data_IF_713775001651
#
_entry.id   IF_713775001651
#
_cell.length_a   1.000
_cell.length_b   1.000
_cell.length_c   1.000
_cell.angle_alpha   90.00
_cell.angle_beta   90.00
_cell.angle_gamma   90.00
#
_symmetry.space_group_name_H-M   'P 1'
#
loop_
_entity.id
_entity.type
_entity.pdbx_description
1 polymer ?
#
# COMPACT_ATOMS: atom_id res chain seq x y z
N UNK A 1 -18.13 -7.25 -22.30
CA UNK A 1 -18.49 -8.19 -21.14
C UNK A 1 -17.08 -7.37 -20.01
N UNK A 2 -17.71 -7.00 -19.19
CA UNK A 2 -16.51 -6.12 -18.41
C UNK A 2 -15.89 -6.98 -17.39
N UNK A 3 -14.80 -7.03 -16.95
CA UNK A 3 -14.17 -8.33 -15.93
C UNK A 3 -14.47 -7.38 -14.83
N UNK A 4 -14.00 -7.89 -13.41
CA UNK A 4 -13.91 -7.98 -12.06
C UNK A 4 -13.23 -6.74 -11.33
N UNK A 5 -12.26 -6.60 -12.16
CA UNK A 5 -11.13 -5.41 -11.89
C UNK A 5 -10.53 -4.63 -13.20
N UNK A 6 -10.46 -3.19 -12.55
CA UNK A 6 -10.64 -2.72 -11.21
C UNK A 6 -11.80 -2.32 -11.24
N UNK A 7 -11.95 -2.70 -9.39
CA UNK A 7 -13.49 -2.28 -9.14
C UNK A 7 -14.14 -1.34 -9.10
N UNK A 8 -12.46 -0.32 -9.00
CA UNK A 8 -12.87 1.26 -8.46
C UNK A 8 -13.52 2.23 -10.13
N UNK A 9 -13.00 1.76 -10.91
CA UNK A 9 -13.25 2.34 -12.43
C UNK A 9 -13.89 1.34 -13.45
N UNK A 10 -14.98 1.30 -13.84
CA UNK A 10 -15.90 0.81 -14.87
C UNK A 10 -15.54 1.11 -16.15
N UNK A 11 -14.79 1.80 -16.46
CA UNK A 11 -14.45 2.56 -17.83
C UNK A 11 -12.93 2.01 -17.77
N UNK A 12 -12.28 1.54 -17.13
CA UNK A 12 -11.07 0.95 -17.06
C UNK A 12 -11.51 -1.00 -16.81
N UNK A 13 -12.28 -1.32 -16.42
CA UNK A 13 -12.82 -2.50 -16.38
C UNK A 13 -13.73 -3.16 -17.46
N UNK A 14 -13.93 -2.46 -18.38
CA UNK A 14 -14.67 -2.79 -19.64
C UNK A 14 -13.03 -2.54 -20.84
N UNK A 15 -12.31 -2.15 -20.51
CA UNK A 15 -11.13 -2.28 -21.89
C UNK A 15 -10.67 -3.94 -21.85
N UNK A 16 -10.71 -4.09 -22.78
CA UNK A 16 -10.59 -5.57 -23.42
C UNK A 16 -8.70 -5.48 -23.49
N UNK A 17 -7.78 -4.73 -23.37
CA UNK A 17 -7.13 -5.07 -23.47
C UNK A 17 -6.17 -5.26 -22.46
N UNK A 18 -4.66 -4.88 -22.20
CA UNK A 18 -3.39 -5.64 -21.40
C UNK A 18 -3.61 -3.55 -20.62
N UNK A 19 -3.42 -2.79 -21.67
CA UNK A 19 -4.00 -1.29 -21.00
C UNK A 19 -4.91 -1.29 -19.54
N UNK A 20 -5.77 -1.91 -19.59
CA UNK A 20 -6.31 -2.06 -17.97
C UNK A 20 -5.97 -2.30 -17.08
N UNK A 21 -4.77 -3.42 -16.96
CA UNK A 21 -4.03 -4.18 -16.00
C UNK A 21 -2.79 -3.01 -15.72
N UNK A 22 -2.32 -2.32 -16.45
CA UNK A 22 -1.57 -1.04 -16.06
C UNK A 22 -2.01 -0.13 -15.53
N UNK A 23 -2.91 0.44 -16.42
CA UNK A 23 -3.76 1.53 -15.74
C UNK A 23 -4.75 1.84 -14.39
N UNK A 24 -4.98 0.83 -13.97
CA UNK A 24 -5.96 0.10 -12.71
C UNK A 24 -4.30 0.25 -11.47
N UNK A 25 -2.99 -0.72 -11.77
CA UNK A 25 -2.44 -0.41 -10.95
C UNK A 25 -1.85 1.03 -10.50
N UNK A 26 -1.61 1.84 -11.64
CA UNK A 26 -1.51 2.94 -11.55
C UNK A 26 -2.02 4.10 -11.06
N UNK A 27 -3.63 3.93 -11.14
CA UNK A 27 -4.54 4.55 -10.59
C UNK A 27 -5.11 4.10 -9.27
N UNK A 28 -4.79 2.88 -8.72
CA UNK A 28 -5.04 2.55 -7.52
C UNK A 28 -5.32 3.51 -6.04
N UNK A 29 -3.93 3.91 -6.41
CA UNK A 29 -3.68 4.95 -5.06
C UNK A 29 -4.69 6.40 -4.99
N UNK A 30 -5.18 6.68 -6.91
CA UNK A 30 -5.94 7.83 -7.05
C UNK A 30 -7.26 7.78 -6.46
N UNK A 31 -7.40 8.34 -4.95
CA UNK A 31 -9.00 7.90 -4.64
C UNK A 31 -9.73 8.83 -5.66
N UNK A 32 -9.42 9.99 -5.41
CA UNK A 32 -10.55 11.25 -6.01
C UNK A 32 -10.87 10.50 -7.39
N UNK A 33 -10.35 9.91 -8.21
CA UNK A 33 -11.19 10.06 -9.61
C UNK A 33 -11.92 8.22 -9.65
N UNK A 34 -12.11 7.50 -8.65
CA UNK A 34 -12.56 6.18 -8.60
C UNK A 34 -14.03 6.51 -8.54
N UNK A 35 -14.78 5.80 -9.01
CA UNK A 35 -16.29 6.08 -8.89
C UNK A 35 -17.34 5.95 -7.85
N UNK A 36 -17.76 7.17 -7.88
CA UNK A 36 -19.23 7.09 -6.48
C UNK A 36 -18.18 7.73 -5.68
N UNK A 37 -16.98 8.04 -5.66
CA UNK A 37 -15.87 8.79 -4.21
C UNK A 37 -16.91 9.96 -4.22
N UNK A 38 -16.81 10.01 -2.82
CA UNK A 38 -17.11 11.59 -1.88
C UNK A 38 -16.25 11.94 -1.19
N UNK A 39 -16.68 12.87 -0.71
CA UNK A 39 -15.65 13.46 0.19
C UNK A 39 -15.34 13.37 1.31
N UNK A 40 -16.08 12.91 2.48
CA UNK A 40 -16.51 11.74 3.56
C UNK A 40 -15.58 10.38 3.14
N UNK A 41 -15.94 9.61 2.39
CA UNK A 41 -15.60 8.01 1.92
C UNK A 41 -14.04 8.07 1.61
N UNK A 42 -13.69 9.48 0.93
CA UNK A 42 -11.99 9.85 0.99
C UNK A 42 -11.69 10.23 1.93
N UNK A 43 -11.28 10.91 2.58
CA UNK A 43 -11.23 10.92 3.86
C UNK A 43 -11.03 9.75 4.69
N UNK A 44 -11.78 9.25 5.10
CA UNK A 44 -12.04 7.53 5.45
C UNK A 44 -11.42 6.69 5.02
N UNK A 45 -10.91 6.40 3.78
CA UNK A 45 -9.83 5.97 3.05
C UNK A 45 -8.40 6.53 3.43
N UNK A 46 -8.53 7.49 3.23
CA UNK A 46 -6.94 7.85 3.42
C UNK A 46 -6.81 7.91 5.03
N UNK A 47 -7.43 8.15 6.34
CA UNK A 47 -7.12 7.77 7.23
C UNK A 47 -6.98 6.79 7.34
N UNK A 48 -7.45 5.37 7.00
CA UNK A 48 -7.40 3.86 7.04
C UNK A 48 -5.97 3.51 6.53
N UNK A 49 -6.17 4.28 5.17
CA UNK A 49 -4.23 3.74 4.66
C UNK A 49 -3.33 4.10 5.41
N UNK A 50 -3.60 5.59 6.34
CA UNK A 50 -2.57 6.13 7.42
C UNK A 50 -1.97 5.19 8.36
N UNK A 51 -2.99 4.32 8.42
CA UNK A 51 -2.81 3.16 9.86
C UNK A 51 -2.22 2.54 9.38
N UNK A 52 -2.62 1.86 7.90
CA UNK A 52 -1.74 0.44 6.85
C UNK A 52 -0.38 1.13 6.85
N UNK A 53 0.19 1.96 6.90
CA UNK A 53 1.24 2.72 6.59
C UNK A 53 2.25 2.54 7.31
N UNK A 54 1.03 3.05 8.73
CA UNK A 54 2.04 3.26 9.93
C UNK A 54 2.65 1.76 10.77
N UNK A 55 1.63 1.04 10.20
CA UNK A 55 2.11 -0.70 10.88
C UNK A 55 3.05 -1.07 10.37
N UNK A 56 3.43 -0.79 8.83
CA UNK A 56 4.25 -1.40 7.76
C UNK A 56 5.96 -0.52 8.40
N UNK A 57 5.71 0.33 9.00
CA UNK A 57 7.28 1.52 9.76
C UNK A 57 7.40 0.31 10.19
N UNK A 58 6.45 0.22 11.55
CA UNK A 58 6.73 -0.33 12.84
C UNK A 58 7.04 -2.32 12.86
N UNK A 59 6.47 -2.46 11.81
CA UNK A 59 7.22 -4.09 11.47
C UNK A 59 8.42 -3.85 10.75
N UNK A 60 8.82 -2.94 10.03
CA UNK A 60 10.21 -2.57 9.59
C UNK A 60 10.72 -2.53 10.62
N UNK A 61 10.49 -1.40 11.44
CA UNK A 61 11.63 -1.09 12.62
C UNK A 61 11.86 -2.35 13.56
N UNK A 62 10.48 -3.16 14.01
CA UNK A 62 10.99 -4.23 14.72
C UNK A 62 11.35 -5.54 13.85
N UNK A 63 11.29 -5.48 12.35
CA UNK A 63 12.49 -6.20 12.13
C UNK A 63 13.59 -6.31 11.59
N UNK A 64 13.97 -5.04 11.89
CA UNK A 64 15.47 -4.38 12.08
C UNK A 64 16.09 -4.97 12.55
N UNK A 65 15.47 -4.59 14.63
CA UNK A 65 15.71 -4.58 15.40
C UNK A 65 16.06 -6.50 15.89
N UNK A 66 14.98 -6.83 15.03
CA UNK A 66 14.89 -8.29 15.81
C UNK A 66 16.27 -9.28 15.11
N UNK A 67 16.14 -8.78 13.79
CA UNK A 67 17.37 -9.07 12.70
C UNK A 67 18.66 -8.72 13.85
N UNK A 68 18.87 -7.47 14.20
CA UNK A 68 20.05 -6.99 15.14
C UNK A 68 20.71 -8.01 16.00
N UNK A 69 19.20 -7.99 17.26
CA UNK A 69 19.30 -9.42 18.24
C UNK A 69 19.47 -10.28 17.94
N UNK A 70 18.78 -10.68 17.00
CA UNK A 70 19.12 -12.28 16.79
C UNK A 70 20.28 -13.31 16.17
N UNK A 71 20.52 -12.17 14.57
CA UNK A 71 22.03 -12.66 14.06
C UNK A 71 22.90 -11.73 14.18
N UNK A 72 22.87 -10.70 14.71
CA UNK A 72 23.70 -9.69 14.60
C UNK A 72 24.98 -9.53 15.95
N UNK A 73 26.20 -8.85 15.95
CA UNK A 73 27.18 -8.90 17.06
C UNK A 73 27.34 -7.44 17.98
N UNK A 74 25.58 -7.11 18.28
CA UNK A 74 25.33 -6.04 18.87
C UNK A 74 26.33 -5.76 20.05
N UNK A 75 26.37 -6.78 20.92
CA UNK A 75 26.89 -6.59 22.37
C UNK A 75 28.26 -6.83 22.21
N UNK A 76 28.71 -7.18 21.35
CA UNK A 76 30.68 -7.23 20.62
C UNK A 76 30.66 -5.86 20.36
N UNK A 77 29.83 -4.71 19.57
CA UNK A 77 30.09 -3.73 18.73
C UNK A 77 30.20 -2.60 19.79
N UNK A 78 29.39 -2.91 21.20
CA UNK A 78 29.18 -1.63 21.86
C UNK A 78 30.56 -1.63 22.81
N UNK A 79 31.05 -2.98 22.72
CA UNK A 79 32.63 -3.01 23.52
C UNK A 79 33.83 -2.32 22.60
N UNK A 80 33.57 -2.17 21.43
CA UNK A 80 34.68 -1.81 20.57
C UNK A 80 33.80 -1.31 18.87
N UNK A 81 32.98 -0.46 19.50
CA UNK A 81 32.70 0.24 17.74
C UNK A 81 32.98 0.99 16.44
#
# INVERSE_FOLDING_TARGET
MATKFPKFSQDLAQDPTTRRIWYAIATGNDFESHDGMTEENLYQKIFATHFGHLAIIFLWASSLLFHVAWQGNFEQWIKDP
#
